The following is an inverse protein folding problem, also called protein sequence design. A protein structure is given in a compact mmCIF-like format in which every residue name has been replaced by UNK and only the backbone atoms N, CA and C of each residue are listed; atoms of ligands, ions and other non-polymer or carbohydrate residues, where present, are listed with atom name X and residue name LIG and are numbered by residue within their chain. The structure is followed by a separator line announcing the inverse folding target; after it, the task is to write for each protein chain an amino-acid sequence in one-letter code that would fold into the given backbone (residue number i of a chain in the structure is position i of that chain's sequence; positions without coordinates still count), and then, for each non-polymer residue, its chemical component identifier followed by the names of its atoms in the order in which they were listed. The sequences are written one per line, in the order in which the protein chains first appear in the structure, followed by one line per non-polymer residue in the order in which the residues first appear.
data_IF_131864784392
#
_entry.id   IF_131864784392
#
_cell.length_a   1.000
_cell.length_b   1.000
_cell.length_c   1.000
_cell.angle_alpha   90.00
_cell.angle_beta   90.00
_cell.angle_gamma   90.00
#
_symmetry.space_group_name_H-M   'P 1'
#
loop_
_entity.id
_entity.type
_entity.pdbx_description
1 polymer ?
#
# COMPACT_ATOMS: atom_id res chain seq x y z
N UNK A 1 -5.31 9.16 27.95
CA UNK A 1 -5.82 8.25 26.42
C UNK A 1 -5.86 10.15 25.63
N UNK A 2 -5.00 10.49 24.88
CA UNK A 2 -4.67 11.09 23.26
C UNK A 2 -5.36 12.60 23.79
N UNK A 3 -3.98 13.53 23.80
CA UNK A 3 -4.08 14.47 23.63
C UNK A 3 -4.45 14.85 22.13
N UNK A 4 -4.82 14.95 20.80
CA UNK A 4 -4.95 15.77 19.78
C UNK A 4 -6.12 14.67 18.88
N UNK A 5 -7.20 15.36 18.38
CA UNK A 5 -8.43 15.49 17.99
C UNK A 5 -9.09 14.05 18.36
N UNK A 6 -10.46 13.66 19.70
CA UNK A 6 -10.88 13.17 19.19
C UNK A 6 -11.47 11.98 18.41
N UNK A 7 -11.31 11.01 18.06
CA UNK A 7 -11.98 9.97 16.69
C UNK A 7 -13.42 9.55 16.93
N UNK A 8 -14.22 10.14 16.00
CA UNK A 8 -15.78 10.13 16.08
C UNK A 8 -15.92 8.89 15.12
N UNK A 9 -15.28 8.38 14.07
CA UNK A 9 -15.94 7.22 13.40
C UNK A 9 -14.64 5.80 13.17
N UNK A 10 -15.55 4.62 13.69
CA UNK A 10 -14.42 3.69 13.45
C UNK A 10 -15.30 2.31 12.48
N UNK A 11 -14.53 1.63 11.92
CA UNK A 11 -15.14 0.44 11.42
C UNK A 11 -14.88 -0.89 12.72
N UNK A 12 -15.95 -2.04 12.76
CA UNK A 12 -15.86 -3.10 13.65
C UNK A 12 -15.46 -3.79 12.43
N UNK A 13 -13.99 -4.63 12.37
CA UNK A 13 -13.99 -6.51 11.64
C UNK A 13 -14.01 -7.14 12.72
N UNK A 14 -13.81 -8.45 11.89
CA UNK A 14 -13.94 -9.86 12.76
C UNK A 14 -12.28 -9.99 11.89
N UNK A 15 -11.54 -10.64 12.88
CA UNK A 15 -10.33 -11.63 12.44
C UNK A 15 -10.07 -12.68 13.61
N UNK A 16 -9.58 -14.14 13.11
CA UNK A 16 -9.70 -15.11 13.34
C UNK A 16 -7.94 -15.18 14.03
N UNK A 17 -7.14 -14.40 13.35
CA UNK A 17 -5.55 -14.42 13.08
C UNK A 17 -5.34 -14.04 13.76
N UNK A 18 -4.33 -14.46 14.80
CA UNK A 18 -3.50 -14.43 15.56
C UNK A 18 -2.38 -12.97 15.92
N UNK A 19 -2.14 -12.84 14.71
CA UNK A 19 -1.22 -11.52 14.40
C UNK A 19 -2.01 -10.53 14.47
N UNK A 20 -3.01 -10.53 14.25
CA UNK A 20 -3.98 -9.28 14.84
C UNK A 20 -4.16 -8.76 16.09
N UNK A 21 -3.90 -9.32 17.28
CA UNK A 21 -4.06 -9.41 18.33
C UNK A 21 -2.66 -8.32 18.56
N UNK A 22 -1.44 -8.89 18.25
CA UNK A 22 -0.18 -8.56 18.12
C UNK A 22 -0.07 -7.16 17.52
N UNK A 23 -0.38 -7.29 15.75
CA UNK A 23 -0.68 -5.74 15.65
C UNK A 23 -1.48 -4.77 15.88
N UNK A 24 -2.73 -4.99 16.74
CA UNK A 24 -3.15 -3.86 17.23
C UNK A 24 -2.54 -3.00 18.58
N UNK A 25 -1.54 -4.39 19.14
CA UNK A 25 -1.14 -3.66 20.68
C UNK A 25 0.16 -3.07 20.09
N UNK A 26 1.06 -3.44 19.06
CA UNK A 26 2.33 -3.28 18.40
C UNK A 26 2.38 -1.52 17.58
N UNK A 27 0.89 -1.32 17.10
CA UNK A 27 0.81 0.23 16.00
C UNK A 27 0.57 0.48 16.43
N UNK A 28 1.41 1.80 16.24
CA UNK A 28 2.05 3.11 16.43
C UNK A 28 1.50 4.13 15.25
N UNK A 29 0.48 4.63 14.49
CA UNK A 29 0.21 5.74 13.49
C UNK A 29 -0.87 7.21 13.91
N UNK A 30 -0.23 8.03 13.46
CA UNK A 30 -1.06 8.80 13.82
C UNK A 30 -2.06 9.27 12.88
N UNK A 31 -2.00 8.00 11.87
CA UNK A 31 -3.46 8.34 10.60
C UNK A 31 -4.59 7.24 10.94
N UNK A 32 -4.00 6.18 11.74
CA UNK A 32 -5.07 4.58 11.51
C UNK A 32 -4.64 4.49 12.98
N UNK A 33 -5.34 4.11 13.56
CA UNK A 33 -5.85 3.50 15.45
C UNK A 33 -6.30 1.91 14.92
N UNK A 34 -5.93 1.08 15.49
CA UNK A 34 -6.46 -0.20 15.73
C UNK A 34 -6.71 -0.79 17.02
N UNK A 35 -6.95 -1.29 17.49
CA UNK A 35 -7.68 -1.84 19.07
C UNK A 35 -8.52 -3.06 18.95
N UNK A 36 -8.39 -3.72 20.10
CA UNK A 36 -8.91 -4.90 20.67
C UNK A 36 -10.51 -4.69 21.38
N UNK A 37 -11.63 -5.16 20.77
CA UNK A 37 -12.61 -4.77 21.42
C UNK A 37 -13.30 -5.19 22.76
N UNK A 38 -12.81 -6.61 22.62
CA UNK A 38 -12.91 -7.61 23.77
C UNK A 38 -11.67 -7.66 25.09
N UNK A 39 -12.09 -7.42 25.84
CA UNK A 39 -10.56 -7.92 26.87
C UNK A 39 -10.53 -9.52 26.76
N UNK A 40 -9.09 -9.64 27.24
CA UNK A 40 -8.25 -11.08 26.78
C UNK A 40 -7.53 -11.21 25.86
N UNK A 41 -6.56 -12.55 25.68
CA UNK A 41 -5.51 -12.71 25.21
C UNK A 41 -6.39 -13.06 23.83
N UNK A 42 -7.16 -13.45 22.75
CA UNK A 42 -7.97 -13.61 21.78
C UNK A 42 -8.87 -12.32 21.76
N UNK A 43 -9.14 -11.66 21.07
CA UNK A 43 -9.59 -10.84 20.68
C UNK A 43 -10.32 -11.63 18.85
N UNK A 44 -11.83 -11.63 18.67
CA UNK A 44 -12.01 -11.61 17.57
C UNK A 44 -12.67 -10.41 17.12
N UNK A 45 -13.12 -9.41 17.52
CA UNK A 45 -13.44 -8.02 16.98
C UNK A 45 -12.89 -7.35 17.55
N UNK A 46 -12.42 -6.08 16.47
CA UNK A 46 -11.07 -5.14 16.45
C UNK A 46 -11.75 -4.08 16.01
N UNK A 47 -11.30 -2.68 16.64
CA UNK A 47 -12.15 -1.80 15.83
C UNK A 47 -10.52 -0.76 14.82
N UNK A 48 -10.67 -0.27 13.71
CA UNK A 48 -10.09 0.34 12.49
C UNK A 48 -10.27 1.83 12.72
N UNK A 49 -9.62 2.55 13.23
CA UNK A 49 -10.71 4.14 13.14
C UNK A 49 -9.62 5.51 12.56
N UNK A 50 -9.59 6.79 12.17
CA UNK A 50 -8.79 7.61 12.01
C UNK A 50 -9.51 8.76 12.04
N UNK A 51 -8.08 9.67 12.89
CA UNK A 51 -8.76 11.04 12.47
C UNK A 51 -9.13 11.92 11.35
N UNK A 52 -9.02 11.07 10.43
CA UNK A 52 -9.20 11.32 8.69
C UNK A 52 -10.95 11.05 8.89
N UNK A 53 -11.07 10.38 9.62
CA UNK A 53 -13.07 9.91 9.51
C UNK A 53 -14.07 11.32 10.02
N UNK A 54 -13.35 12.21 10.54
CA UNK A 54 -14.26 12.93 11.35
C UNK A 54 -14.99 14.05 10.94
N UNK A 55 -14.31 14.28 9.36
CA UNK A 55 -14.79 15.47 8.84
C UNK A 55 -15.77 14.95 7.45
N UNK A 56 -16.26 13.59 7.40
CA UNK A 56 -16.88 12.92 6.64
C UNK A 56 -18.18 13.45 6.58
N UNK A 57 -19.17 13.83 5.08
CA UNK A 57 -20.19 14.35 5.41
C UNK A 57 -21.23 13.95 5.21
N UNK A 58 -21.28 12.26 4.85
CA UNK A 58 -22.16 11.41 5.35
C UNK A 58 -21.43 9.90 5.29
N UNK A 59 -22.33 8.84 5.37
CA UNK A 59 -21.81 7.43 5.50
C UNK A 59 -21.44 7.11 4.44
N UNK A 60 -21.56 7.41 2.92
CA UNK A 60 -21.05 7.10 1.51
C UNK A 60 -19.74 7.68 1.30
N UNK A 61 -19.63 9.46 2.34
CA UNK A 61 -18.23 9.96 2.34
C UNK A 61 -17.10 9.12 3.40
N UNK A 62 -17.85 8.73 4.32
CA UNK A 62 -17.09 7.76 5.14
C UNK A 62 -16.48 6.29 4.81
N UNK A 63 -17.29 5.71 4.07
CA UNK A 63 -16.92 4.14 3.94
C UNK A 63 -16.20 4.86 2.75
N UNK A 64 -15.94 5.29 1.60
CA UNK A 64 -14.98 5.73 0.60
C UNK A 64 -13.71 6.09 1.68
N UNK A 65 -13.88 6.81 2.25
CA UNK A 65 -12.41 7.24 2.71
C UNK A 65 -11.63 6.45 3.43
N UNK A 66 -12.73 5.74 4.36
CA UNK A 66 -12.31 4.21 4.98
C UNK A 66 -11.61 3.05 4.24
N UNK A 67 -12.14 3.16 2.90
CA UNK A 67 -12.05 2.14 1.94
C UNK A 67 -10.45 2.33 1.32
N UNK A 68 -10.70 4.07 1.12
CA UNK A 68 -9.02 4.34 0.57
C UNK A 68 -8.07 4.67 1.65
N UNK A 69 -8.26 5.03 2.40
CA UNK A 69 -7.24 4.08 3.73
C UNK A 69 -7.06 3.43 3.97
N UNK A 70 -7.67 2.50 3.89
CA UNK A 70 -7.29 0.90 4.41
C UNK A 70 -6.63 0.28 3.02
N UNK A 71 -6.96 0.62 2.08
CA UNK A 71 -5.65 0.28 0.82
C UNK A 71 -4.77 0.70 0.87
N UNK A 72 -4.27 2.07 1.36
CA UNK A 72 -2.85 2.53 1.87
C UNK A 72 -2.07 1.74 2.85
N UNK A 73 -3.03 1.15 3.98
CA UNK A 73 -2.53 0.40 5.02
C UNK A 73 -2.44 -0.81 4.62
N UNK A 74 -3.27 -1.43 3.97
CA UNK A 74 -3.13 -2.92 3.30
C UNK A 74 -1.46 -3.17 2.37
N UNK A 75 -1.68 -1.92 1.49
CA UNK A 75 -0.49 -1.86 0.36
C UNK A 75 0.79 -1.66 1.35
N UNK A 76 0.97 -0.86 2.59
CA UNK A 76 2.23 -0.93 3.66
C UNK A 76 2.72 -2.09 4.01
N UNK A 77 1.41 -2.71 4.61
CA UNK A 77 1.80 -3.98 5.41
C UNK A 77 2.33 -5.20 4.81
N UNK A 78 1.46 -4.96 3.32
CA UNK A 78 2.09 -5.94 2.43
C UNK A 78 3.63 -5.84 1.85
N UNK A 79 4.18 -4.89 1.89
CA UNK A 79 6.06 -4.12 1.61
C UNK A 79 6.35 -4.29 2.84
N UNK A 80 5.80 -3.98 4.29
CA UNK A 80 6.25 -4.18 5.64
C UNK A 80 6.65 -5.77 5.71
N UNK A 81 5.56 -6.66 5.32
CA UNK A 81 5.89 -7.85 5.37
C UNK A 81 6.79 -8.31 4.44
N UNK A 82 7.15 -7.95 3.12
CA UNK A 82 7.80 -8.39 2.10
C UNK A 82 7.56 -9.84 1.54
N UNK A 83 8.64 -10.66 1.31
CA UNK A 83 8.67 -11.56 0.42
C UNK A 83 7.70 -13.00 1.01
N UNK A 84 7.15 -12.68 2.91
CA UNK A 84 6.52 -13.50 3.39
C UNK A 84 4.87 -12.51 3.22
N UNK A 85 4.83 -11.93 2.58
CA UNK A 85 3.57 -11.66 1.72
C UNK A 85 2.05 -12.85 2.31
N UNK A 86 2.48 -13.72 2.36
CA UNK A 86 1.09 -14.75 2.79
C UNK A 86 0.81 -14.58 4.25
N UNK A 87 1.76 -13.74 5.12
CA UNK A 87 1.67 -13.70 6.84
C UNK A 87 0.75 -12.65 6.63
N UNK A 88 0.26 -11.81 5.67
CA UNK A 88 -0.66 -11.18 5.84
C UNK A 88 -2.16 -11.13 5.24
N UNK A 89 -2.73 -11.05 6.06
CA UNK A 89 -4.58 -10.92 5.25
C UNK A 89 -5.12 -10.01 5.77
N UNK A 90 -5.51 -9.01 4.59
CA UNK A 90 -6.38 -8.00 4.67
C UNK A 90 -7.49 -8.20 5.19
N UNK A 91 -8.20 -7.97 6.07
CA UNK A 91 -9.21 -7.36 7.13
C UNK A 91 -9.94 -6.67 6.24
N UNK A 92 -11.78 -7.58 6.20
CA UNK A 92 -12.42 -6.34 5.48
C UNK A 92 -13.00 -5.45 6.88
N UNK A 93 -13.80 -4.30 6.49
CA UNK A 93 -14.75 -3.13 6.88
C UNK A 93 -15.59 -3.89 6.80
N UNK A 94 -15.75 -3.81 8.12
CA UNK A 94 -17.52 -4.39 9.13
C UNK A 94 -18.35 -2.83 9.47
N UNK A 95 -19.16 -3.61 10.31
CA UNK A 95 -19.95 -2.35 11.18
C UNK A 95 -19.13 -0.57 11.21
N UNK A 96 -20.05 -0.05 10.87
CA UNK A 96 -19.58 1.62 11.01
C UNK A 96 -20.14 2.14 12.59
N UNK A 97 -18.74 1.88 13.64
CA UNK A 97 -18.91 2.61 14.77
C UNK A 97 -18.84 4.43 15.43
N UNK A 98 -20.01 4.87 15.49
CA UNK A 98 -19.88 6.30 16.26
C UNK A 98 -19.13 5.89 17.93
N UNK A 99 -17.49 6.56 17.10
CA UNK A 99 -17.11 6.50 18.94
C UNK A 99 -17.27 7.10 20.16
N UNK A 100 -18.24 8.26 20.14
CA UNK A 100 -18.35 9.25 20.71
C UNK A 100 -19.61 8.40 21.64
N UNK A 101 -20.66 7.59 20.96
CA UNK A 101 -22.14 7.48 21.55
C UNK A 101 -22.11 5.74 21.49
N UNK A 102 -21.25 4.93 21.23
CA UNK A 102 -20.93 3.49 20.78
C UNK A 102 -22.25 2.98 19.79
N UNK A 103 -23.00 3.91 18.96
CA UNK A 103 -24.08 3.39 17.82
C UNK A 103 -23.33 2.44 17.02
N UNK A 104 -23.78 1.27 16.59
CA UNK A 104 -23.24 0.91 15.50
C UNK A 104 -23.97 0.82 14.69
N UNK A 105 -23.54 0.79 13.17
CA UNK A 105 -24.56 0.64 11.80
C UNK A 105 -24.18 -0.06 10.77
N UNK A 106 -24.81 -0.95 9.90
CA UNK A 106 -24.09 -1.53 8.57
C UNK A 106 -23.95 -0.34 7.82
N UNK A 107 -22.82 -0.60 7.06
CA UNK A 107 -22.21 0.47 6.28
C UNK A 107 -22.70 0.46 5.10
N UNK A 108 -22.61 1.24 4.02
CA UNK A 108 -23.30 1.62 2.48
C UNK A 108 -22.62 0.20 2.18
N UNK A 109 -21.53 -0.66 1.90
CA UNK A 109 -21.22 -1.69 1.20
C UNK A 109 -19.91 -1.18 1.04
N UNK A 110 -19.44 -1.93 -0.46
CA UNK A 110 -17.92 -1.18 -1.32
C UNK A 110 -17.92 -0.04 -1.40
N UNK A 111 -16.70 0.86 -0.85
CA UNK A 111 -16.34 1.86 -0.68
C UNK A 111 -15.95 2.25 -2.12
N UNK A 112 -15.52 3.25 -2.45
CA UNK A 112 -14.98 3.72 -3.70
C UNK A 112 -13.62 4.32 -3.54
N UNK A 113 -12.40 3.18 -3.30
CA UNK A 113 -11.27 3.12 -3.39
C UNK A 113 -10.69 4.68 -3.72
N UNK A 114 -11.24 5.54 -5.50
CA UNK A 114 -10.33 6.10 -5.49
C UNK A 114 -10.42 7.79 -4.83
N UNK A 115 -11.15 7.83 -3.59
CA UNK A 115 -10.82 9.16 -2.97
C UNK A 115 -9.51 9.16 -2.60
N UNK A 116 -9.47 10.33 -1.96
CA UNK A 116 -8.75 11.24 -0.94
C UNK A 116 -8.55 10.78 0.44
N UNK A 117 -7.62 9.46 0.79
CA UNK A 117 -7.39 9.05 1.82
C UNK A 117 -7.52 10.22 2.79
N UNK A 118 -7.02 10.56 2.84
CA UNK A 118 -6.52 11.76 4.00
C UNK A 118 -7.06 13.09 4.01
N UNK A 119 -7.47 13.66 5.47
CA UNK A 119 -8.09 14.92 5.37
C UNK A 119 -7.16 15.83 5.18
N UNK A 120 -7.42 17.06 4.37
CA UNK A 120 -6.42 18.25 4.22
C UNK A 120 -5.70 18.68 5.58
N UNK A 121 -7.20 19.06 6.31
CA UNK A 121 -7.04 19.27 7.45
C UNK A 121 -6.90 18.86 8.89
N UNK A 122 -6.56 17.59 8.50
CA UNK A 122 -6.01 17.17 9.98
C UNK A 122 -4.55 17.32 9.64
N UNK A 123 -4.07 18.27 10.83
CA UNK A 123 -2.82 18.28 10.73
C UNK A 123 -1.88 17.54 11.62
N UNK A 124 -0.04 17.25 11.64
CA UNK A 124 0.35 16.73 12.20
C UNK A 124 0.73 17.03 13.30
N UNK A 125 0.72 16.37 14.65
CA UNK A 125 1.85 17.01 15.49
C UNK A 125 3.21 17.71 15.12
N UNK A 126 3.51 18.71 15.94
CA UNK A 126 4.69 19.35 15.98
C UNK A 126 5.99 18.56 16.07
N UNK A 127 6.47 18.09 15.15
CA UNK A 127 7.64 17.41 15.73
C UNK A 127 7.71 16.20 14.74
N UNK A 128 6.69 15.72 13.80
CA UNK A 128 6.66 14.54 13.35
C UNK A 128 7.96 14.12 12.40
N UNK A 129 8.96 13.31 12.01
CA UNK A 129 9.38 13.43 11.24
C UNK A 129 8.80 11.78 10.43
N UNK A 130 9.30 12.06 9.33
CA UNK A 130 8.72 10.56 8.45
C UNK A 130 9.64 9.35 8.34
N UNK A 131 11.06 9.31 9.13
CA UNK A 131 11.90 8.81 8.58
C UNK A 131 13.09 9.08 9.72
N UNK A 132 13.07 8.05 10.67
CA UNK A 132 14.61 7.55 11.60
C UNK A 132 15.47 6.53 10.47
N UNK A 133 16.42 6.61 10.38
CA UNK A 133 16.89 6.65 9.50
C UNK A 133 16.70 4.80 9.48
N UNK A 134 16.91 4.43 10.71
CA UNK A 134 17.11 2.64 10.84
C UNK A 134 15.93 2.15 10.42
N UNK A 135 14.44 2.33 10.17
CA UNK A 135 13.48 1.96 10.47
C UNK A 135 12.50 2.02 9.25
N UNK A 136 11.95 1.46 7.60
CA UNK A 136 11.29 2.11 6.89
C UNK A 136 10.01 1.04 6.85
N UNK A 137 9.28 1.30 8.00
CA UNK A 137 8.21 -0.06 8.30
C UNK A 137 6.53 0.43 8.25
N UNK A 138 5.58 0.14 7.99
CA UNK A 138 4.64 0.17 7.64
C UNK A 138 3.83 1.67 7.61
N UNK A 139 3.90 2.01 8.98
CA UNK A 139 3.73 3.38 10.07
C UNK A 139 3.99 4.81 8.73
N UNK A 140 5.40 4.17 8.26
CA UNK A 140 6.63 5.85 7.90
C UNK A 140 6.13 5.76 6.64
N UNK A 141 5.54 4.36 5.72
CA UNK A 141 4.85 4.37 4.39
C UNK A 141 3.81 4.91 3.76
N UNK A 142 2.48 4.85 5.72
CA UNK A 142 1.32 5.65 5.11
C UNK A 142 1.43 6.97 5.50
N UNK A 143 2.60 7.47 6.43
CA UNK A 143 2.98 9.15 6.85
C UNK A 143 3.21 9.79 5.50
N UNK A 144 4.57 9.01 5.03
CA UNK A 144 4.80 8.86 3.30
C UNK A 144 3.77 9.40 2.33
N UNK A 145 2.93 8.54 2.23
CA UNK A 145 1.49 8.51 1.17
C UNK A 145 0.61 10.03 1.48
N UNK A 146 0.77 10.21 2.75
CA UNK A 146 0.04 11.63 3.06
C UNK A 146 1.03 12.89 2.32
N UNK A 147 1.93 12.72 1.80
CA UNK A 147 2.58 13.95 1.50
C UNK A 147 3.35 13.64 -0.19
N UNK A 148 3.49 12.49 -0.23
CA UNK A 148 3.89 11.73 -1.72
C UNK A 148 2.89 11.07 -2.44
N UNK A 149 2.03 11.88 -3.52
CA UNK A 149 1.78 11.23 -4.15
C UNK A 149 1.86 9.48 -5.22
N UNK A 150 2.81 9.92 -5.61
CA UNK A 150 3.71 8.24 -5.75
C UNK A 150 3.47 7.30 -4.59
N UNK A 151 3.67 7.60 -3.35
CA UNK A 151 3.85 6.82 -2.30
C UNK A 151 2.64 6.38 -2.24
N UNK A 152 1.42 6.61 -2.20
CA UNK A 152 -0.02 7.12 -1.72
C UNK A 152 -0.64 5.72 -2.62
N UNK A 153 -0.65 6.89 -4.15
CA UNK A 153 -1.06 5.58 -5.24
C UNK A 153 -0.56 4.52 -4.98
N UNK A 154 1.27 4.56 -4.76
CA UNK A 154 1.69 2.29 -4.70
C UNK A 154 1.08 1.93 -3.78
N UNK A 155 0.60 2.44 -2.78
CA UNK A 155 0.27 1.49 -1.47
C UNK A 155 -1.05 1.43 -1.46
N UNK A 156 -1.91 2.57 -2.04
CA UNK A 156 -3.21 2.30 -2.66
C UNK A 156 -3.73 1.19 -3.55
N UNK A 157 -2.86 1.20 -4.82
CA UNK A 157 -2.63 0.12 -5.84
C UNK A 157 -2.32 -1.17 -5.61
N UNK A 158 -1.61 -1.44 -4.66
CA UNK A 158 -1.20 -2.81 -4.13
C UNK A 158 -1.75 -3.62 -2.92
N UNK A 159 -2.67 -2.50 -2.20
CA UNK A 159 -3.29 -3.04 -1.31
C UNK A 159 -5.26 -3.12 -1.42
N UNK A 160 -5.25 -2.48 -2.72
CA UNK A 160 -6.68 -2.95 -3.02
C UNK A 160 -6.55 -4.33 -3.89
N UNK A 161 -5.64 -4.08 -5.12
CA UNK A 161 -5.73 -5.04 -5.86
C UNK A 161 -4.87 -6.69 -5.39
N UNK A 162 -4.03 -6.06 -4.38
CA UNK A 162 -3.34 -7.40 -3.96
C UNK A 162 -2.17 -7.92 -5.00
N UNK A 163 -1.40 -8.54 -4.66
CA UNK A 163 0.46 -8.38 -5.03
C UNK A 163 -0.05 -9.63 -6.31
N UNK A 164 -0.57 -9.56 -7.09
CA UNK A 164 -0.94 -10.42 -8.53
C UNK A 164 0.30 -10.03 -9.42
N UNK A 165 0.21 -10.54 -10.52
CA UNK A 165 0.87 -10.48 -11.86
C UNK A 165 1.10 -8.72 -12.04
N UNK A 166 -0.13 -8.45 -12.56
CA UNK A 166 -1.12 -7.04 -12.45
C UNK A 166 -0.30 -6.12 -11.95
N UNK A 167 -0.62 -5.99 -10.87
CA UNK A 167 -0.55 -5.26 -9.75
C UNK A 167 1.29 -5.09 -9.39
N UNK A 168 2.03 -6.20 -9.59
CA UNK A 168 3.55 -6.30 -9.14
C UNK A 168 3.78 -5.91 -10.45
N UNK A 169 3.37 -6.16 -11.94
CA UNK A 169 4.02 -4.89 -13.01
C UNK A 169 3.75 -3.19 -12.84
N UNK A 170 2.43 -3.16 -12.59
CA UNK A 170 1.87 -1.83 -12.39
C UNK A 170 3.20 -1.04 -11.40
N UNK A 171 3.35 -2.12 -10.09
CA UNK A 171 4.39 -1.18 -9.23
C UNK A 171 5.88 -1.24 -10.21
N UNK A 172 6.54 -1.85 -11.03
CA UNK A 172 7.14 -1.94 -11.77
C UNK A 172 7.32 -0.54 -12.65
N UNK A 173 6.47 -0.38 -13.29
CA UNK A 173 6.11 0.85 -14.48
C UNK A 173 6.23 1.85 -13.14
N UNK A 174 5.74 2.54 -12.03
CA UNK A 174 5.61 3.22 -11.63
C UNK A 174 6.90 3.60 -11.14
N UNK A 175 7.83 2.41 -10.73
CA UNK A 175 9.64 2.76 -10.36
C UNK A 175 10.39 3.22 -11.90
N UNK A 176 10.08 2.24 -13.04
CA UNK A 176 10.58 2.56 -14.21
C UNK A 176 10.19 4.73 -14.75
N UNK A 177 8.74 5.01 -13.93
CA UNK A 177 8.54 6.31 -14.61
C UNK A 177 9.32 6.89 -14.14
N UNK A 178 9.99 6.82 -12.86
CA UNK A 178 11.02 7.41 -11.92
C UNK A 178 12.40 7.26 -12.00
N UNK A 179 12.65 6.67 -13.16
CA UNK A 179 14.27 6.10 -13.35
C UNK A 179 15.00 4.60 -12.67
N UNK A 180 13.97 4.04 -12.46
CA UNK A 180 14.50 3.07 -11.47
C UNK A 180 14.57 2.21 -12.61
N UNK A 181 15.57 1.76 -13.97
CA UNK A 181 15.58 0.06 -14.35
C UNK A 181 15.59 -0.99 -14.37
N UNK A 182 15.64 -2.33 -14.90
CA UNK A 182 15.83 -3.44 -14.77
C UNK A 182 16.93 -3.77 -13.63
N UNK A 183 18.45 -3.00 -13.70
CA UNK A 183 19.40 -2.93 -13.32
C UNK A 183 19.47 -2.51 -11.99
N UNK A 184 18.45 -1.63 -11.69
CA UNK A 184 18.56 -0.92 -10.26
C UNK A 184 17.41 -2.07 -9.62
N UNK A 185 16.46 -2.06 -10.13
CA UNK A 185 15.62 -2.97 -9.56
C UNK A 185 16.22 -4.54 -9.16
N UNK A 186 17.29 -5.54 -10.08
CA UNK A 186 18.20 -6.56 -9.75
C UNK A 186 18.80 -6.23 -8.60
N UNK A 187 19.86 -4.92 -8.75
CA UNK A 187 20.80 -4.61 -7.55
C UNK A 187 19.98 -4.54 -6.24
N UNK A 188 19.39 -3.75 -5.89
CA UNK A 188 18.83 -3.69 -4.76
C UNK A 188 18.50 -4.93 -4.36
N UNK A 189 17.53 -6.14 -5.11
CA UNK A 189 16.74 -7.42 -4.75
C UNK A 189 18.25 -8.50 -4.66
N UNK A 190 19.05 -8.26 -5.28
CA UNK A 190 20.51 -8.97 -4.98
C UNK A 190 20.10 -9.90 -6.63
N UNK A 191 19.46 -9.63 -7.02
CA UNK A 191 18.99 -10.42 -8.53
C UNK A 191 19.77 -10.61 -9.27
N UNK A 192 20.25 -11.25 -10.79
CA UNK A 192 20.03 -10.71 -12.17
C UNK A 192 19.14 -9.89 -12.88
N UNK A 193 19.87 -9.22 -14.00
CA UNK A 193 18.53 -8.62 -14.30
C UNK A 193 17.57 -9.53 -15.50
N UNK A 194 18.24 -10.41 -15.45
CA UNK A 194 17.58 -11.44 -16.58
C UNK A 194 16.38 -12.03 -15.65
N UNK A 195 16.78 -12.37 -14.47
CA UNK A 195 15.56 -12.11 -13.13
C UNK A 195 14.24 -11.50 -13.58
N UNK A 196 14.70 -10.32 -13.66
CA UNK A 196 13.36 -9.27 -13.97
C UNK A 196 12.87 -9.31 -15.34
N UNK A 197 13.55 -9.34 -16.27
CA UNK A 197 13.26 -10.01 -17.43
C UNK A 197 12.32 -10.97 -17.66
N UNK A 198 12.69 -12.11 -16.90
CA UNK A 198 11.51 -13.32 -17.06
C UNK A 198 10.45 -13.25 -16.26
N UNK A 199 10.71 -12.09 -15.02
CA UNK A 199 9.38 -11.34 -14.68
C UNK A 199 8.37 -10.75 -15.86
N UNK A 200 9.02 -9.91 -16.22
CA UNK A 200 8.13 -9.02 -17.16
C UNK A 200 7.81 -10.10 -18.38
N UNK A 201 8.40 -10.95 -18.76
CA UNK A 201 8.05 -11.51 -19.88
C UNK A 201 6.74 -12.57 -19.46
N UNK A 202 6.91 -13.39 -17.89
CA UNK A 202 6.16 -14.37 -17.58
C UNK A 202 4.61 -13.19 -17.61
N UNK A 203 4.70 -12.14 -16.92
CA UNK A 203 3.40 -11.56 -16.95
C UNK A 203 2.86 -10.90 -17.57
N UNK A 204 3.51 -10.45 -19.02
CA UNK A 204 2.89 -9.93 -20.26
C UNK A 204 2.41 -10.98 -21.34
N UNK A 205 2.46 -12.61 -20.58
CA UNK A 205 2.70 -13.75 -22.04
C UNK A 205 1.22 -14.49 -21.56
N UNK A 206 -0.13 -14.42 -22.68
CA UNK A 206 -1.33 -14.92 -22.41
C UNK A 206 -1.25 -16.43 -22.50
N UNK A 207 -0.72 -17.09 -23.34
CA UNK A 207 -0.18 -18.40 -23.33
C UNK A 207 0.45 -18.83 -22.01
N UNK A 208 1.03 -18.20 -21.29
CA UNK A 208 1.18 -18.82 -19.54
C UNK A 208 0.27 -18.44 -18.77
N UNK A 209 -0.32 -17.27 -18.39
CA UNK A 209 -1.28 -16.64 -17.26
C UNK A 209 -2.18 -17.00 -17.92
N UNK A 210 -2.94 -17.07 -19.34
CA UNK A 210 -3.88 -16.64 -19.65
C UNK A 210 -5.05 -15.52 -18.97
N UNK A 211 -6.03 -15.60 -17.92
CA UNK A 211 -6.88 -14.19 -17.81
C UNK A 211 -6.01 -13.72 -17.08
N UNK A 212 -5.20 -14.43 -16.52
CA UNK A 212 -4.08 -13.37 -15.24
C UNK A 212 -2.94 -12.54 -15.74
N UNK A 213 -2.61 -12.47 -16.99
CA UNK A 213 -1.68 -11.93 -17.66
C UNK A 213 -2.30 -10.46 -17.77
N UNK A 214 -1.22 -9.54 -17.92
CA UNK A 214 -1.39 -7.77 -17.90
C UNK A 214 -2.12 -7.68 -19.38
N UNK A 215 -1.79 -8.71 -20.62
CA UNK A 215 -1.87 -7.73 -21.68
C UNK A 215 -2.68 -9.36 -22.21
N UNK A 216 -3.66 -9.18 -23.09
CA UNK A 216 -4.34 -10.78 -23.77
C UNK A 216 -3.55 -10.99 -24.86
N UNK A 217 -3.83 -11.96 -25.77
CA UNK A 217 -2.95 -12.74 -26.78
C UNK A 217 -2.38 -11.15 -27.90
N UNK A 218 -1.10 -10.85 -27.55
CA UNK A 218 -0.18 -10.02 -28.56
C UNK A 218 1.03 -11.47 -28.78
N UNK A 219 1.77 -11.08 -29.68
CA UNK A 219 2.42 -12.10 -30.14
C UNK A 219 3.76 -12.02 -29.85
N UNK A 220 3.36 -12.04 -28.10
CA UNK A 220 4.98 -11.81 -27.46
C UNK A 220 5.68 -13.28 -27.74
N UNK A 221 7.04 -13.16 -27.53
CA UNK A 221 7.43 -14.62 -27.30
C UNK A 221 7.24 -15.23 -26.37
N UNK A 222 6.91 -16.55 -26.23
CA UNK A 222 7.32 -17.23 -24.95
C UNK A 222 8.64 -17.02 -24.19
N UNK A 223 8.64 -16.38 -22.86
CA UNK A 223 10.03 -16.08 -22.38
C UNK A 223 10.94 -17.71 -22.02
N UNK A 224 12.15 -17.24 -22.20
CA UNK A 224 13.10 -18.61 -21.82
C UNK A 224 13.24 -18.89 -20.49
N UNK A 225 12.44 -18.70 -19.29
CA UNK A 225 12.37 -18.40 -18.12
C UNK A 225 10.91 -18.13 -17.75
N UNK A 226 10.23 -19.10 -16.47
CA UNK A 226 8.84 -18.92 -16.32
C UNK A 226 9.02 -18.74 -14.74
N UNK A 227 8.31 -17.41 -14.21
CA UNK A 227 8.34 -17.07 -12.78
C UNK A 227 7.44 -17.32 -12.33
N UNK A 228 7.60 -17.94 -10.98
CA UNK A 228 6.25 -18.16 -10.07
C UNK A 228 5.53 -17.08 -9.90
N UNK A 229 4.27 -16.71 -9.18
CA UNK A 229 3.98 -15.15 -8.83
C UNK A 229 4.71 -15.23 -7.00
N UNK A 230 4.97 -16.33 -6.33
CA UNK A 230 6.07 -16.14 -5.02
C UNK A 230 7.58 -15.42 -5.71
N UNK A 231 8.32 -16.01 -6.69
CA UNK A 231 9.24 -15.51 -6.95
C UNK A 231 8.99 -14.31 -7.02
N UNK A 232 7.90 -13.89 -8.28
CA UNK A 232 7.55 -12.53 -8.39
C UNK A 232 7.10 -11.37 -7.38
N UNK A 233 6.84 -11.83 -6.46
CA UNK A 233 6.52 -10.96 -5.06
C UNK A 233 7.67 -11.05 -4.18
N UNK A 234 8.52 -11.73 -4.21
CA UNK A 234 10.25 -11.69 -3.62
C UNK A 234 10.87 -10.80 -4.56
N UNK A 235 10.74 -10.82 -5.47
CA UNK A 235 11.22 -9.84 -6.78
C UNK A 235 11.32 -8.15 -6.53
N UNK A 236 9.73 -7.63 -6.40
CA UNK A 236 8.88 -6.80 -6.97
C UNK A 236 8.94 -6.05 -5.70
N UNK A 237 8.02 -6.97 -4.93
CA UNK A 237 7.83 -6.05 -3.16
C UNK A 237 8.94 -5.52 -2.66
N UNK A 238 9.89 -6.55 -2.11
CA UNK A 238 11.24 -5.80 -1.38
C UNK A 238 11.82 -4.80 -2.81
N UNK A 239 11.72 -4.64 -3.86
CA UNK A 239 12.54 -3.39 -4.96
C UNK A 239 11.76 -2.24 -4.88
N UNK A 240 9.89 -2.43 -4.56
CA UNK A 240 8.98 -1.42 -4.60
C UNK A 240 9.52 -0.63 -3.25
N UNK A 241 9.48 -1.51 -2.05
CA UNK A 241 9.51 -0.44 -0.86
C UNK A 241 11.22 -0.13 -0.63
N UNK A 242 12.24 -0.59 -1.32
CA UNK A 242 13.13 0.20 -1.20
C UNK A 242 13.17 1.27 -2.15
N UNK A 243 12.38 1.33 -3.66
CA UNK A 243 11.82 2.68 -4.05
C UNK A 243 11.43 3.34 -3.63
N UNK A 244 10.41 3.14 -2.70
CA UNK A 244 9.76 4.14 -1.94
C UNK A 244 10.41 4.92 -0.45
N UNK A 245 11.41 3.67 0.15
CA UNK A 245 12.21 4.65 1.32
C UNK A 245 13.18 5.56 0.09
N UNK A 246 13.80 5.37 -0.86
CA UNK A 246 14.79 5.95 -1.19
C UNK A 246 14.04 7.47 -1.68
N UNK A 247 12.55 7.19 -2.06
CA UNK A 247 12.15 8.61 -2.46
C UNK A 247 12.04 9.72 -0.90
N UNK A 248 12.26 8.83 -0.08
CA UNK A 248 11.54 9.16 1.35
C UNK A 248 12.90 10.13 1.86
N UNK A 249 14.01 9.63 1.40
CA UNK A 249 15.64 9.79 2.14
C UNK A 249 15.50 10.80 1.01
N UNK A 250 15.39 10.75 -0.32
CA UNK A 250 15.28 12.02 -1.65
C UNK A 250 15.06 13.21 -0.47
N UNK A 251 13.69 13.10 -0.16
CA UNK A 251 12.70 14.21 0.52
C UNK A 251 13.66 15.35 1.92
N UNK A 252 13.96 13.80 2.70
CA UNK A 252 14.48 14.23 3.88
C UNK A 252 15.88 15.31 3.42
N UNK A 253 16.80 14.75 2.27
CA UNK A 253 18.07 15.11 2.04
C UNK A 253 17.64 16.96 1.43
N UNK A 254 16.67 17.30 0.91
CA UNK A 254 16.54 18.04 -0.09
C UNK A 254 15.08 18.77 0.29
N UNK A 255 13.94 18.70 0.97
CA UNK A 255 13.01 19.02 1.55
C UNK A 255 11.82 18.95 0.17
N UNK A 256 12.08 18.37 -0.54
CA UNK A 256 11.38 18.04 -2.05
C UNK A 256 11.37 16.59 -2.38
N UNK A 257 9.95 16.39 -2.47
CA UNK A 257 9.95 15.33 -3.42
C UNK A 257 10.34 15.38 -4.80
N UNK A 258 11.48 14.31 -5.26
CA UNK A 258 11.47 14.18 -6.59
C UNK A 258 10.34 14.22 -7.54
N UNK A 259 10.65 15.07 -8.34
CA UNK A 259 9.86 15.51 -9.57
C UNK A 259 9.95 14.40 -10.79
N UNK A 260 8.48 14.43 -10.33
CA UNK A 260 8.06 13.60 -11.86
C UNK A 260 7.92 14.28 -13.33
N UNK A 261 8.86 13.52 -14.10
CA UNK A 261 8.61 14.46 -14.96
C UNK A 261 8.72 13.22 -16.08
N UNK A 262 7.54 13.14 -16.94
CA UNK A 262 7.07 12.15 -17.43
C UNK A 262 7.80 11.80 -18.62
N UNK A 263 8.71 10.86 -18.82
CA UNK A 263 9.41 10.57 -20.33
C UNK A 263 8.11 10.69 -21.70
N UNK A 264 8.51 11.94 -22.30
CA UNK A 264 7.77 12.27 -23.80
C UNK A 264 7.93 11.33 -24.92
N UNK A 265 6.96 10.73 -25.34
CA UNK A 265 7.39 9.21 -26.08
C UNK A 265 8.11 9.83 -27.10
N UNK A 266 8.91 10.95 -27.60
CA UNK A 266 9.59 11.41 -28.16
C UNK A 266 11.26 10.81 -27.96
N UNK A 267 11.52 10.44 -26.53
CA UNK A 267 12.73 9.97 -26.29
C UNK A 267 13.23 8.46 -26.72
N UNK A 268 12.61 8.12 -26.79
CA UNK A 268 12.40 6.33 -27.01
C UNK A 268 12.45 6.50 -28.57
N UNK A 269 12.05 7.07 -29.78
CA UNK A 269 12.51 6.93 -31.43
C UNK A 269 13.83 7.81 -31.47
N UNK A 270 14.70 8.34 -30.57
CA UNK A 270 16.13 8.91 -31.03
C UNK A 270 17.64 8.22 -30.85
N UNK A 271 17.21 6.69 -30.61
CA UNK A 271 17.57 5.61 -30.41
C UNK A 271 17.87 4.64 -31.43
N UNK A 272 17.15 4.12 -32.58
CA UNK A 272 17.25 3.41 -33.40
C UNK A 272 17.82 4.09 -34.39
#
# INVERSE_FOLDING_TARGET
MNDGLPMRWGFIFHSVRNYMSDLAEQWHSDDIYLWKNEPGHVSIEFTFASPHFNRARDMYDLTDRATALKAVLDGAMMLGVGPRVSAYEPFALGEIINLRDHVRRDGPGLGNVLVEPFDPLSTFPVGTKIITHDRYNPENMILQARQDPIALGVLKHLGFNGPDYRTLYALLDWMESEGWNEKRVAAVTGQDAEVVKAFTGTANNATILGPLARHGEKRWQVPKSIMTLEDAQALILPATKAFLRSRAETFDATGAWPVYVRPSKKARAAKE
#
